data_IF_425809353868
#
_entry.id   IF_425809353868
#
_cell.length_a   1.000
_cell.length_b   1.000
_cell.length_c   1.000
_cell.angle_alpha   90.00
_cell.angle_beta   90.00
_cell.angle_gamma   90.00
#
_symmetry.space_group_name_H-M   'P 1'
#
loop_
_entity.id
_entity.type
_entity.pdbx_description
1 polymer ?
#
# COMPACT_ATOMS: atom_id res chain seq x y z
N UNK A 1 8.17 -11.50 11.03
CA UNK A 1 7.19 -11.96 10.45
C UNK A 1 6.26 -10.70 10.28
N UNK A 2 5.45 -10.42 9.21
CA UNK A 2 4.25 -9.31 9.80
C UNK A 2 2.86 -9.46 9.37
N UNK A 3 2.16 -8.85 9.92
CA UNK A 3 0.61 -8.73 10.18
C UNK A 3 0.10 -8.40 9.02
N UNK A 4 -1.13 -8.90 8.78
CA UNK A 4 -1.54 -8.67 7.48
C UNK A 4 -2.05 -7.20 7.23
N UNK A 5 -2.31 -6.46 8.41
CA UNK A 5 -2.81 -5.40 8.05
C UNK A 5 -1.18 -4.73 7.99
N UNK A 6 0.11 -4.86 7.92
CA UNK A 6 1.10 -4.06 7.88
C UNK A 6 1.09 -4.48 6.44
N UNK A 7 0.92 -5.54 6.02
CA UNK A 7 1.20 -5.51 4.78
C UNK A 7 0.57 -5.10 3.52
N UNK A 8 -0.85 -4.86 3.40
CA UNK A 8 -1.69 -3.62 3.13
C UNK A 8 -0.99 -2.32 3.26
N UNK A 9 -0.62 -2.28 4.31
CA UNK A 9 -0.05 -0.41 4.77
C UNK A 9 1.43 -0.68 3.62
N UNK A 10 1.97 -1.56 3.74
CA UNK A 10 2.72 -1.32 3.48
C UNK A 10 2.77 -0.94 1.50
N UNK A 11 1.92 -2.39 1.06
CA UNK A 11 1.11 -1.57 -0.37
C UNK A 11 1.08 0.07 -0.66
N UNK A 12 -0.12 0.15 0.51
CA UNK A 12 -0.61 1.41 -0.03
C UNK A 12 0.77 2.71 0.49
N UNK A 13 1.77 1.96 0.61
CA UNK A 13 2.68 3.41 1.10
C UNK A 13 3.76 3.46 -0.11
N UNK A 14 4.22 2.14 -0.49
CA UNK A 14 4.98 2.00 -1.77
C UNK A 14 4.09 2.54 -2.97
N UNK A 15 2.68 2.78 -2.96
CA UNK A 15 2.36 3.59 -3.99
C UNK A 15 2.30 4.69 -4.12
N UNK A 16 1.91 5.19 -2.54
CA UNK A 16 2.28 6.49 -2.02
C UNK A 16 3.88 7.31 -2.89
N UNK A 17 4.37 6.17 -2.41
CA UNK A 17 6.02 6.19 -2.63
C UNK A 17 6.43 6.86 -4.21
N UNK A 18 5.68 5.68 -4.71
CA UNK A 18 5.96 5.41 -5.92
C UNK A 18 5.51 7.08 -7.09
N UNK A 19 4.21 7.69 -6.51
CA UNK A 19 3.63 8.78 -6.89
C UNK A 19 4.61 9.95 -6.55
N UNK A 20 4.66 9.84 -5.21
CA UNK A 20 6.24 10.85 -4.96
C UNK A 20 7.22 11.14 -5.75
N UNK A 21 7.57 10.01 -6.09
CA UNK A 21 9.03 10.17 -7.41
C UNK A 21 8.28 10.58 -8.68
N UNK A 22 7.01 10.68 -8.86
CA UNK A 22 6.61 11.46 -10.04
C UNK A 22 6.11 12.88 -9.61
N UNK A 23 6.28 13.27 -8.69
CA UNK A 23 5.61 14.77 -8.10
C UNK A 23 7.05 15.46 -8.11
N UNK A 24 7.50 16.89 -7.68
CA UNK A 24 8.37 17.67 -7.26
C UNK A 24 9.09 17.54 -5.71
N UNK A 25 8.57 16.13 -4.97
CA UNK A 25 8.84 16.12 -3.39
C UNK A 25 10.37 15.56 -3.36
N UNK A 26 10.89 14.88 -4.49
CA UNK A 26 11.96 13.91 -4.24
C UNK A 26 13.04 14.99 -5.99
N UNK A 27 13.66 15.05 -5.33
CA UNK A 27 14.67 15.22 -6.84
C UNK A 27 15.17 14.06 -7.54
N UNK A 28 14.49 13.38 -8.20
CA UNK A 28 15.38 11.97 -8.96
C UNK A 28 15.26 12.37 -10.65
N UNK A 29 16.16 11.25 -11.14
CA UNK A 29 16.76 11.65 -12.62
C UNK A 29 15.12 11.19 -13.36
N UNK A 30 15.57 11.59 -14.60
CA UNK A 30 14.54 10.99 -15.15
C UNK A 30 14.15 9.52 -15.60
N UNK A 31 15.34 8.87 -15.34
CA UNK A 31 15.14 7.35 -15.49
C UNK A 31 14.52 6.82 -14.25
N UNK A 32 14.98 7.10 -13.19
CA UNK A 32 14.02 6.86 -12.16
C UNK A 32 12.45 7.57 -11.97
N UNK A 33 12.28 8.52 -12.32
CA UNK A 33 10.69 8.98 -12.65
C UNK A 33 9.85 7.80 -14.16
N UNK A 34 10.92 7.52 -15.10
CA UNK A 34 10.18 6.77 -16.05
C UNK A 34 10.12 4.88 -15.41
N UNK A 35 10.89 4.35 -14.33
CA UNK A 35 10.55 3.29 -14.13
C UNK A 35 9.58 3.74 -12.84
N UNK A 36 9.53 4.83 -11.60
CA UNK A 36 8.63 5.16 -11.39
C UNK A 36 7.01 4.69 -11.66
N UNK A 37 7.20 5.41 -12.78
CA UNK A 37 5.92 5.92 -13.81
C UNK A 37 5.12 3.91 -14.39
N UNK A 38 6.33 3.12 -14.22
CA UNK A 38 6.20 1.89 -15.11
C UNK A 38 5.52 1.03 -14.29
N UNK A 39 6.40 1.18 -12.61
CA UNK A 39 5.47 0.38 -11.04
C UNK A 39 4.12 0.80 -11.21
N UNK A 40 4.28 1.81 -10.97
CA UNK A 40 2.58 2.71 -10.94
C UNK A 40 1.58 2.52 -11.60
N UNK A 41 1.72 2.70 -13.06
CA UNK A 41 0.65 2.01 -13.94
C UNK A 41 0.28 0.59 -13.72
N UNK A 42 0.58 -0.25 -13.41
CA UNK A 42 -0.20 -1.36 -13.23
C UNK A 42 -0.35 -1.87 -11.56
N UNK A 43 0.32 -1.04 -10.68
CA UNK A 43 0.19 -0.87 -9.40
C UNK A 43 -1.17 -1.02 -8.96
N UNK A 44 -1.84 -1.68 -8.02
CA UNK A 44 -3.10 -2.11 -7.30
C UNK A 44 -3.48 -0.79 -6.79
N UNK A 45 -4.67 -0.25 -7.12
CA UNK A 45 -5.08 0.72 -6.36
C UNK A 45 -6.05 0.57 -5.30
N UNK A 46 -6.72 1.59 -4.97
CA UNK A 46 -7.64 0.94 -3.48
C UNK A 46 -8.50 0.36 -3.66
N UNK A 47 -9.25 0.47 -4.90
CA UNK A 47 -10.63 -0.26 -4.79
C UNK A 47 -10.05 -1.95 -5.18
N UNK A 48 -9.06 -1.90 -5.68
CA UNK A 48 -8.20 -3.73 -5.97
C UNK A 48 -7.65 -4.13 -4.25
N UNK A 49 -7.09 -3.42 -4.20
CA UNK A 49 -6.66 -3.44 -2.36
C UNK A 49 -7.78 -3.69 -1.65
N UNK A 50 -9.11 -3.44 -1.68
CA UNK A 50 -10.06 -3.36 -0.99
C UNK A 50 -10.60 -4.85 -1.03
N UNK A 51 -10.86 -5.25 -2.14
CA UNK A 51 -11.25 -6.18 -2.57
C UNK A 51 -9.94 -7.51 -2.38
N UNK A 52 -9.29 -7.23 -2.10
CA UNK A 52 -8.21 -8.46 -1.61
C UNK A 52 -8.24 -8.79 -0.14
N UNK A 53 -8.79 -7.15 0.73
CA UNK A 53 -8.64 -7.51 2.13
C UNK A 53 -9.85 -8.51 2.20
N UNK A 54 -10.77 -8.25 1.80
CA UNK A 54 -12.10 -8.83 2.14
C UNK A 54 -12.32 -10.54 1.99
N UNK A 55 -11.57 -10.99 0.74
CA UNK A 55 -11.09 -12.18 0.30
C UNK A 55 -10.15 -13.05 0.40
N UNK A 56 -8.66 -12.17 1.62
CA UNK A 56 -7.46 -12.70 1.58
C UNK A 56 -7.60 -11.92 2.92
N UNK A 57 -8.30 -11.93 3.92
CA UNK A 57 -8.25 -11.55 5.04
C UNK A 57 -6.91 -11.74 5.70
N UNK A 58 -6.12 -12.73 6.33
CA UNK A 58 -5.22 -13.67 6.61
C UNK A 58 -3.86 -12.56 5.70
N UNK A 59 -3.65 -12.49 4.32
CA UNK A 59 -2.87 -12.11 3.85
C UNK A 59 -2.93 -10.46 3.89
N UNK A 60 -3.91 -9.74 3.52
CA UNK A 60 -3.81 -8.47 3.54
C UNK A 60 -5.51 -7.72 4.24
N UNK A 61 -4.87 -8.20 5.82
CA UNK A 61 -6.31 -7.70 6.64
C UNK A 61 -6.28 -5.85 6.99
N UNK A 62 -7.69 -6.05 7.23
CA UNK A 62 -7.82 -4.52 6.77
C UNK A 62 -7.70 -3.58 8.79
N UNK A 63 -7.93 -2.10 8.30
CA UNK A 63 -7.67 -1.34 9.22
C UNK A 63 -8.68 -1.69 10.78
N UNK A 64 -9.72 -2.19 10.03
CA UNK A 64 -10.70 -2.80 10.84
C UNK A 64 -10.39 -3.40 11.34
N UNK A 65 -9.81 -4.74 11.03
CA UNK A 65 -8.89 -6.13 11.69
C UNK A 65 -8.06 -5.56 12.72
N UNK A 66 -7.07 -4.49 12.82
CA UNK A 66 -6.35 -3.66 13.38
C UNK A 66 -7.04 -2.91 14.39
N UNK A 67 -7.75 -2.32 14.37
CA UNK A 67 -9.04 -1.81 15.19
C UNK A 67 -9.41 -2.84 16.44
N UNK A 68 -10.21 -3.20 16.02
CA UNK A 68 -10.78 -4.33 16.58
C UNK A 68 -9.40 -5.20 17.93
N UNK A 69 -8.60 -5.79 17.08
CA UNK A 69 -7.56 -6.14 17.96
C UNK A 69 -7.00 -5.23 18.93
N UNK A 70 -6.98 -3.98 18.49
CA UNK A 70 -6.94 -2.62 19.60
C UNK A 70 -7.51 -2.85 20.93
N UNK A 71 -8.88 -2.90 20.19
CA UNK A 71 -10.31 -2.27 20.89
C UNK A 71 -10.27 -4.15 21.84
N UNK A 72 -10.15 -5.20 21.37
CA UNK A 72 -10.18 -6.36 22.54
C UNK A 72 -9.53 -6.10 23.48
N UNK A 73 -7.83 -5.90 23.29
CA UNK A 73 -7.17 -5.81 23.88
C UNK A 73 -6.74 -4.59 25.60
N UNK A 74 -8.18 -3.96 25.04
CA UNK A 74 -8.44 -2.64 26.11
C UNK A 74 -9.34 -3.43 27.02
#
# INVERSE_FOLDING_TARGET
>A
MTLPYERKWAVDNTRTFLRDLLSDKYKVSEEVRKEAYRCLKHYPGEYYMNIAEKQLVEVFGTRDDFYKVELVSK
#
